data_IF_126526796062
#
_entry.id   IF_126526796062
#
_cell.length_a   1.000
_cell.length_b   1.000
_cell.length_c   1.000
_cell.angle_alpha   90.00
_cell.angle_beta   90.00
_cell.angle_gamma   90.00
#
_symmetry.space_group_name_H-M   'P 1'
#
loop_
_entity.id
_entity.type
_entity.pdbx_description
1 polymer ?
#
# COMPACT_ATOMS: atom_id res chain seq x y z
N UNK A 1 0.32 11.58 -7.37
CA UNK A 1 1.88 11.82 -6.41
C UNK A 1 1.38 13.04 -5.53
N UNK A 2 1.79 14.06 -6.41
CA UNK A 2 2.09 15.70 -6.40
C UNK A 2 0.75 16.22 -4.95
N UNK A 3 -0.61 15.43 -4.86
CA UNK A 3 -1.17 16.37 -4.15
C UNK A 3 -1.42 16.01 -2.41
N UNK A 4 -0.97 14.25 -2.07
CA UNK A 4 -0.55 13.81 -0.91
C UNK A 4 0.71 14.86 -0.58
N UNK A 5 1.70 14.42 -1.79
CA UNK A 5 3.02 15.23 -0.93
C UNK A 5 2.85 16.66 -0.74
N UNK A 6 1.92 17.70 -1.62
CA UNK A 6 1.51 19.08 -1.18
C UNK A 6 1.03 19.48 -0.03
N UNK A 7 0.06 18.28 0.26
CA UNK A 7 -0.99 18.28 1.48
C UNK A 7 -0.05 18.41 2.63
N UNK A 8 1.03 17.25 2.92
CA UNK A 8 1.42 16.82 3.81
C UNK A 8 2.97 17.06 3.86
N UNK A 9 3.30 18.02 3.22
CA UNK A 9 4.74 18.49 2.89
C UNK A 9 5.89 18.17 3.65
N UNK A 10 5.73 18.58 4.56
CA UNK A 10 6.48 18.98 6.09
C UNK A 10 6.18 18.06 7.36
N UNK A 11 5.04 17.42 7.35
CA UNK A 11 4.65 16.57 7.95
C UNK A 11 5.04 14.92 8.17
N UNK A 12 5.29 14.39 6.55
CA UNK A 12 5.65 13.27 6.48
C UNK A 12 7.13 12.99 6.57
N UNK A 13 7.86 12.52 8.08
CA UNK A 13 8.69 12.18 8.27
C UNK A 13 9.32 11.01 7.54
N UNK A 14 8.64 10.42 7.06
CA UNK A 14 8.69 9.01 6.37
C UNK A 14 7.90 8.72 5.16
N UNK A 15 8.15 8.04 4.25
CA UNK A 15 6.98 7.52 3.00
C UNK A 15 6.25 7.24 3.81
N UNK A 16 5.15 6.83 3.37
CA UNK A 16 3.80 6.31 3.89
C UNK A 16 3.98 4.86 3.36
N UNK A 17 3.22 3.90 4.20
CA UNK A 17 2.86 2.68 3.53
C UNK A 17 1.81 2.48 2.47
N UNK A 18 2.24 1.87 1.62
CA UNK A 18 1.46 1.44 0.16
C UNK A 18 1.03 0.00 -0.28
N UNK A 19 -0.21 0.05 -0.79
CA UNK A 19 -0.95 -1.16 -0.62
C UNK A 19 -1.41 -1.33 -1.99
N UNK A 20 -0.86 -2.04 -2.95
CA UNK A 20 -1.66 -1.81 -4.67
C UNK A 20 -2.26 -3.03 -4.46
N UNK A 21 -4.02 -2.42 -4.53
CA UNK A 21 -5.25 -3.16 -4.80
C UNK A 21 -5.28 -3.85 -6.54
N UNK A 22 -4.42 -4.96 -6.77
CA UNK A 22 -5.21 -5.68 -8.13
C UNK A 22 -6.66 -6.10 -8.34
N UNK A 23 -7.37 -4.97 -8.49
CA UNK A 23 -8.98 -5.09 -8.28
C UNK A 23 -9.24 -6.20 -9.78
N UNK A 24 -10.32 -6.29 -9.90
CA UNK A 24 -11.54 -6.43 -11.17
C UNK A 24 -10.72 -8.24 -11.12
N UNK A 25 -10.65 -8.79 -9.97
CA UNK A 25 -10.54 -10.36 -9.90
C UNK A 25 -11.23 -11.56 -10.64
N UNK A 26 -12.42 -10.99 -10.36
CA UNK A 26 -13.89 -11.56 -10.96
C UNK A 26 -14.31 -11.58 -12.49
N UNK A 27 -12.71 -10.49 -13.46
CA UNK A 27 -13.13 -11.04 -14.57
C UNK A 27 -11.94 -11.86 -15.24
N UNK A 28 -12.64 -12.95 -15.94
CA UNK A 28 -11.73 -13.65 -16.95
C UNK A 28 -10.31 -13.03 -17.75
N UNK A 29 -9.61 -12.34 -18.00
CA UNK A 29 -9.24 -11.08 -18.35
C UNK A 29 -8.11 -10.44 -17.50
N UNK A 30 -7.50 -11.08 -16.95
CA UNK A 30 -6.38 -10.42 -15.74
C UNK A 30 -5.52 -9.40 -15.70
N UNK A 31 -4.98 -8.04 -15.44
CA UNK A 31 -3.85 -7.60 -15.66
C UNK A 31 -2.65 -8.10 -14.87
N UNK A 32 -1.71 -8.30 -15.65
CA UNK A 32 -0.68 -8.76 -15.22
C UNK A 32 0.25 -7.63 -14.30
N UNK A 33 -0.04 -8.45 -12.79
CA UNK A 33 0.57 -7.10 -12.09
C UNK A 33 1.97 -7.65 -11.84
N UNK A 34 2.50 -8.71 -12.51
CA UNK A 34 4.02 -8.75 -12.32
C UNK A 34 5.17 -7.83 -13.17
N UNK A 35 4.16 -7.41 -14.27
CA UNK A 35 4.57 -6.93 -15.25
C UNK A 35 4.41 -5.64 -14.71
N UNK A 36 3.28 -4.75 -14.03
CA UNK A 36 3.73 -3.62 -13.87
C UNK A 36 4.26 -3.36 -12.87
N UNK A 37 4.45 -3.91 -12.07
CA UNK A 37 4.97 -3.85 -10.49
C UNK A 37 6.80 -3.24 -10.62
N UNK A 38 7.12 -4.84 -12.02
CA UNK A 38 8.13 -4.39 -12.19
C UNK A 38 8.75 -2.85 -13.46
N UNK A 39 7.65 -2.37 -13.88
CA UNK A 39 7.43 -1.31 -14.77
C UNK A 39 7.80 -0.07 -13.99
N UNK A 40 6.83 -0.18 -12.47
CA UNK A 40 7.22 1.41 -11.26
C UNK A 40 7.89 0.88 -10.54
N UNK A 41 9.07 0.09 -10.49
CA UNK A 41 10.27 -0.56 -9.84
C UNK A 41 9.71 -0.47 -8.44
N UNK A 42 8.40 -1.30 -7.62
CA UNK A 42 7.74 -1.20 -6.64
C UNK A 42 8.80 -1.71 -5.75
N UNK A 43 9.60 -2.80 -5.99
CA UNK A 43 10.49 -3.67 -5.08
C UNK A 43 11.32 -2.20 -4.47
N UNK A 44 11.57 -1.30 -5.10
CA UNK A 44 12.13 0.29 -4.11
C UNK A 44 11.35 0.76 -3.04
N UNK A 45 9.99 0.65 -2.59
CA UNK A 45 9.13 1.02 -2.03
C UNK A 45 9.31 0.25 -0.54
N UNK A 46 10.42 0.39 0.38
CA UNK A 46 10.45 -0.02 1.54
C UNK A 46 8.88 -0.43 2.17
N UNK A 47 8.03 -0.06 2.39
CA UNK A 47 6.47 -0.11 2.82
C UNK A 47 5.85 -0.79 2.17
N UNK A 48 5.74 -1.33 0.82
CA UNK A 48 5.14 -1.80 0.24
C UNK A 48 4.14 -3.15 0.35
N UNK A 49 3.15 -3.02 -0.05
CA UNK A 49 2.38 -4.37 0.13
C UNK A 49 1.41 -4.84 -1.50
N UNK A 50 1.03 -5.95 -1.85
CA UNK A 50 0.03 -6.00 -2.53
C UNK A 50 -0.99 -7.08 -2.67
N UNK A 51 -2.02 -6.59 -3.20
CA UNK A 51 -3.54 -7.89 -3.00
C UNK A 51 -3.99 -7.87 -4.16
N UNK A 52 -4.92 -8.78 -4.57
CA UNK A 52 -5.85 -8.99 -5.49
C UNK A 52 -6.90 -9.18 -4.68
N UNK A 53 -7.88 -7.84 -5.61
CA UNK A 53 -9.24 -8.04 -4.83
C UNK A 53 -10.71 -7.69 -6.19
N UNK A 54 -11.79 -7.86 -5.60
CA UNK A 54 -12.86 -8.02 -6.15
C UNK A 54 -13.78 -6.98 -5.51
N UNK A 55 -13.89 -5.70 -5.64
CA UNK A 55 -14.47 -4.57 -5.14
C UNK A 55 -16.11 -4.80 -5.21
N UNK A 56 -16.61 -5.26 -6.22
CA UNK A 56 -18.07 -5.81 -6.23
C UNK A 56 -18.62 -6.66 -5.42
N UNK A 57 -17.79 -7.94 -4.79
CA UNK A 57 -18.35 -8.60 -3.71
C UNK A 57 -17.52 -8.03 -2.27
N UNK A 58 -16.56 -6.96 -2.51
CA UNK A 58 -15.54 -6.39 -1.39
C UNK A 58 -14.95 -7.69 -0.91
N UNK A 59 -14.30 -8.70 -2.02
CA UNK A 59 -13.31 -9.64 -1.22
C UNK A 59 -11.96 -8.82 -1.79
N UNK A 60 -11.09 -9.48 -0.51
CA UNK A 60 -9.88 -8.59 -0.06
C UNK A 60 -9.45 -7.26 0.41
N UNK A 61 -10.62 -6.36 0.16
CA UNK A 61 -10.92 -5.05 0.36
C UNK A 61 -10.26 -5.21 1.89
N UNK A 62 -10.88 -5.68 2.90
CA UNK A 62 -11.08 -5.83 4.28
C UNK A 62 -9.33 -5.94 4.64
N UNK A 63 -8.92 -6.89 3.92
CA UNK A 63 -7.40 -7.24 4.10
C UNK A 63 -6.56 -6.52 4.11
N UNK A 64 -7.10 -5.22 2.97
CA UNK A 64 -6.12 -4.40 2.32
C UNK A 64 -5.63 -3.53 3.47
N UNK A 65 -7.21 -2.55 4.01
CA UNK A 65 -6.79 -2.02 5.43
C UNK A 65 -6.35 -2.60 6.54
N UNK A 66 -6.62 -3.47 6.95
CA UNK A 66 -5.99 -4.31 7.80
C UNK A 66 -4.76 -4.74 7.56
N UNK A 67 -3.77 -4.90 6.70
CA UNK A 67 -2.64 -4.60 6.36
C UNK A 67 -1.74 -3.34 6.31
N UNK A 68 -2.63 -2.36 5.57
CA UNK A 68 -2.35 -0.99 5.94
C UNK A 68 -2.33 -0.30 7.44
N UNK A 69 -3.26 -0.81 8.33
CA UNK A 69 -3.20 -0.47 9.84
C UNK A 69 -1.80 -1.04 10.28
N UNK A 70 -1.55 -2.40 9.71
CA UNK A 70 -0.62 -3.13 10.47
C UNK A 70 0.93 -2.45 10.21
N UNK A 71 0.96 -1.67 9.12
CA UNK A 71 2.14 -1.07 8.82
C UNK A 71 2.17 0.30 9.43
N UNK A 72 1.39 0.96 9.38
CA UNK A 72 0.85 2.39 9.94
C UNK A 72 1.70 2.01 11.77
N UNK A 73 0.67 1.37 12.56
CA UNK A 73 0.75 0.69 13.81
C UNK A 73 2.28 0.39 14.22
N UNK A 74 2.75 -0.24 12.94
CA UNK A 74 4.22 -1.22 13.45
C UNK A 74 5.60 -0.12 13.18
N UNK A 75 5.27 0.93 12.19
CA UNK A 75 6.04 2.29 11.82
C UNK A 75 5.90 3.16 13.37
N UNK A 76 4.59 3.46 14.02
CA UNK A 76 4.48 4.04 15.42
C UNK A 76 4.72 3.50 16.52
N UNK A 77 5.49 1.77 16.46
CA UNK A 77 5.34 1.26 17.56
C UNK A 77 7.46 1.14 17.55
N UNK A 78 7.78 1.29 16.41
CA UNK A 78 8.95 1.45 16.38
C UNK A 78 9.60 2.66 16.54
N UNK A 79 9.25 3.72 15.83
CA UNK A 79 9.83 5.23 16.16
C UNK A 79 9.40 5.29 17.78
N UNK A 80 8.55 4.68 18.54
CA UNK A 80 8.80 5.15 20.63
C UNK A 80 9.55 4.44 20.81
N UNK A 81 9.99 3.34 20.46
CA UNK A 81 11.61 2.25 20.65
C UNK A 81 12.43 2.93 20.88
N UNK A 82 12.45 3.61 19.43
CA UNK A 82 14.00 4.12 19.37
C UNK A 82 13.73 5.68 19.61
N UNK A 83 12.70 6.26 20.79
CA UNK A 83 13.15 7.83 20.98
C UNK A 83 12.59 7.51 22.41
N UNK A 84 12.96 6.48 23.22
CA UNK A 84 13.18 6.66 24.28
C UNK A 84 14.42 6.09 25.06
#
# INVERSE_FOLDING_TARGET
MDELKSYYRDSLKAPPPIIIAFNKQDLPEKFNSKIFLREINFHEYQKGGTKYTIAIDGEGIVDCFEDLLKMIFKGYSDFKLKNK
#
